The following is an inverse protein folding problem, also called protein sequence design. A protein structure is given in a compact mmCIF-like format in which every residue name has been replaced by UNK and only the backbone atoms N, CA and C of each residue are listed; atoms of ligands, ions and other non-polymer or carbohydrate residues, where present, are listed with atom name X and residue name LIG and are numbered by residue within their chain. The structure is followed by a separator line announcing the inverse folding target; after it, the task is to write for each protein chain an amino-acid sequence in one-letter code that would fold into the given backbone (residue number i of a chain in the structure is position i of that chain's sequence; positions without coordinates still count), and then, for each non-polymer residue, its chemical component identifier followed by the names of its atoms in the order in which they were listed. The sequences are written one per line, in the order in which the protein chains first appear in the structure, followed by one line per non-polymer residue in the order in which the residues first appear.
data_IF_285951363638
#
_entry.id   IF_285951363638
#
_cell.length_a   1.000
_cell.length_b   1.000
_cell.length_c   1.000
_cell.angle_alpha   90.00
_cell.angle_beta   90.00
_cell.angle_gamma   90.00
#
_symmetry.space_group_name_H-M   'P 1'
#
loop_
_entity.id
_entity.type
_entity.pdbx_description
1 polymer ?
#
# COMPACT_ATOMS: atom_id res chain seq x y z
N UNK A 1 14.91 -0.88 1.78
CA UNK A 1 15.28 1.28 2.43
C UNK A 1 14.57 1.57 1.43
N UNK A 2 13.36 1.16 0.45
CA UNK A 2 12.56 1.82 -0.02
C UNK A 2 11.02 1.85 0.27
N UNK A 3 9.92 2.73 -0.23
CA UNK A 3 8.90 2.79 0.48
C UNK A 3 8.06 1.36 -0.29
N UNK A 4 7.38 1.25 0.74
CA UNK A 4 6.43 -0.13 0.45
C UNK A 4 5.26 0.20 -0.58
N UNK A 5 4.96 -0.22 -1.40
CA UNK A 5 3.33 -0.06 -2.04
C UNK A 5 1.66 0.10 -0.49
N UNK A 6 2.33 -0.71 0.08
CA UNK A 6 1.22 0.12 1.54
C UNK A 6 1.13 1.44 1.55
N UNK A 7 2.59 1.72 1.71
CA UNK A 7 2.63 2.91 2.14
C UNK A 7 2.11 4.03 0.76
N UNK A 8 2.37 3.63 -0.26
CA UNK A 8 1.83 4.48 -1.10
C UNK A 8 0.35 4.34 -1.31
N UNK A 9 -0.22 3.19 -1.01
CA UNK A 9 -2.02 3.02 -1.52
C UNK A 9 -2.28 3.88 0.12
N UNK A 10 -1.92 3.95 1.46
CA UNK A 10 -2.43 4.80 2.58
C UNK A 10 -2.24 5.98 2.36
N UNK A 11 -1.23 6.86 1.48
CA UNK A 11 -1.46 8.16 1.63
C UNK A 11 -2.16 8.51 0.28
N UNK A 12 -2.31 7.72 -1.02
CA UNK A 12 -3.21 7.42 -1.75
C UNK A 12 -4.61 7.91 -1.18
N UNK A 13 -5.10 6.63 -0.39
CA UNK A 13 -6.65 6.97 0.45
C UNK A 13 -6.79 8.27 1.65
N UNK A 14 -5.25 8.69 2.26
CA UNK A 14 -5.55 10.15 2.93
C UNK A 14 -5.67 11.20 1.67
N UNK A 15 -5.05 11.51 0.93
CA UNK A 15 -5.33 12.58 -0.25
C UNK A 15 -6.98 12.19 -0.89
N UNK A 16 -7.34 10.96 -1.21
CA UNK A 16 -8.62 11.29 -1.32
C UNK A 16 -9.70 11.80 -0.35
N UNK A 17 -9.33 11.34 1.20
CA UNK A 17 -10.42 11.91 2.43
C UNK A 17 -10.09 13.25 2.55
N UNK A 18 -8.99 13.91 2.29
CA UNK A 18 -8.79 15.34 2.73
C UNK A 18 -9.67 16.04 1.41
N UNK A 19 -9.25 15.68 -0.43
CA UNK A 19 -10.06 16.23 -0.96
C UNK A 19 -11.61 15.97 -1.01
N UNK A 20 -12.02 14.53 -0.98
CA UNK A 20 -13.28 14.78 -0.22
C UNK A 20 -13.70 15.37 0.88
N UNK A 21 -13.23 16.05 1.74
CA UNK A 21 -13.96 16.99 3.36
C UNK A 21 -13.47 18.55 2.91
N UNK A 22 -12.58 18.34 2.24
CA UNK A 22 -12.26 20.00 2.17
C UNK A 22 -12.40 20.84 0.64
N UNK A 23 -12.90 19.92 -0.24
CA UNK A 23 -12.64 20.28 -1.66
C UNK A 23 -11.49 21.13 -2.41
N UNK A 24 -10.34 21.05 -1.40
CA UNK A 24 -9.17 21.32 -1.86
C UNK A 24 -8.25 20.41 -2.82
N UNK A 25 -7.40 20.90 -3.75
CA UNK A 25 -6.52 20.25 -4.48
C UNK A 25 -5.44 19.67 -3.23
N UNK A 26 -4.92 18.75 -3.70
CA UNK A 26 -3.83 18.09 -3.04
C UNK A 26 -2.85 17.56 -4.05
N UNK A 27 -1.80 17.36 -4.20
CA UNK A 27 -0.65 17.09 -4.70
C UNK A 27 -0.82 15.38 -5.17
N UNK A 28 -0.46 15.32 -6.32
CA UNK A 28 -0.22 13.70 -6.77
C UNK A 28 0.89 13.23 -6.46
N UNK A 29 1.72 13.42 -5.41
CA UNK A 29 2.93 13.20 -4.75
C UNK A 29 3.08 13.58 -3.42
N UNK A 30 3.33 12.10 -2.36
CA UNK A 30 4.24 12.50 -1.07
C UNK A 30 5.22 12.17 -0.56
N UNK A 31 5.41 12.40 0.26
CA UNK A 31 6.54 12.11 0.72
C UNK A 31 6.43 10.35 2.20
N UNK A 32 7.34 9.81 2.39
CA UNK A 32 7.78 8.60 3.20
C UNK A 32 9.12 8.94 3.62
N UNK A 33 8.83 8.80 4.78
CA UNK A 33 10.44 8.90 5.72
C UNK A 33 10.72 7.41 6.04
N UNK A 34 11.74 7.24 5.90
CA UNK A 34 12.62 5.39 5.98
C UNK A 34 13.59 6.00 6.93
N UNK A 35 13.44 5.07 7.98
CA UNK A 35 14.03 5.26 8.75
C UNK A 35 15.59 4.19 8.54
N UNK A 36 16.85 4.79 9.07
CA UNK A 36 17.66 3.99 8.27
C UNK A 36 17.82 2.80 9.13
N UNK A 37 18.92 2.10 8.98
CA UNK A 37 18.79 0.42 9.66
C UNK A 37 19.83 0.65 11.09
N UNK A 38 20.40 1.37 11.10
CA UNK A 38 21.44 1.70 12.31
C UNK A 38 21.18 3.67 12.66
N UNK A 39 20.79 3.18 14.15
CA UNK A 39 20.24 4.40 14.73
C UNK A 39 20.99 5.78 14.96
N UNK A 40 21.99 6.33 14.22
CA UNK A 40 22.75 7.51 13.97
C UNK A 40 22.78 7.90 12.47
N UNK A 41 21.94 7.49 11.58
CA UNK A 41 21.78 8.17 10.71
C UNK A 41 20.32 8.64 10.33
N UNK A 42 20.26 10.06 9.98
CA UNK A 42 18.55 10.51 9.68
C UNK A 42 18.25 10.06 8.77
N UNK A 43 16.67 9.88 9.11
CA UNK A 43 15.90 9.52 8.19
C UNK A 43 15.99 10.09 6.52
N UNK A 44 15.41 9.21 5.94
CA UNK A 44 15.33 9.79 4.19
C UNK A 44 14.00 9.57 4.11
N UNK A 45 13.89 10.96 3.53
CA UNK A 45 12.29 11.31 2.67
C UNK A 45 12.43 10.77 1.45
N UNK A 46 11.50 10.33 0.75
CA UNK A 46 10.89 9.55 -0.51
C UNK A 46 9.90 10.63 -0.84
N UNK A 47 10.37 11.01 -1.97
CA UNK A 47 8.82 11.41 -2.50
C UNK A 47 8.55 10.12 -3.61
N UNK A 48 7.35 9.79 -3.07
CA UNK A 48 6.70 9.36 -3.83
C UNK A 48 5.55 9.25 -4.83
N UNK A 49 5.10 8.81 -6.16
CA UNK A 49 4.14 9.11 -6.74
C UNK A 49 2.67 8.69 -6.30
N UNK A 50 1.31 9.34 -5.69
CA UNK A 50 0.85 8.55 -5.27
C UNK A 50 -0.51 7.92 -6.38
N UNK A 51 -1.49 7.41 -6.17
CA UNK A 51 -2.04 6.52 -7.06
C UNK A 51 -3.51 7.57 -7.96
N UNK A 52 -3.88 7.26 -9.05
CA UNK A 52 -4.46 8.40 -9.56
C UNK A 52 -6.33 7.67 -8.27
N UNK A 53 -7.04 8.30 -8.50
CA UNK A 53 -8.04 8.27 -8.06
C UNK A 53 -9.23 7.12 -8.72
N UNK A 54 -8.79 7.36 -9.98
CA UNK A 54 -9.63 5.84 -11.06
C UNK A 54 -8.80 4.72 -10.08
N UNK A 55 -7.29 4.26 -10.40
CA UNK A 55 -6.81 3.24 -9.18
C UNK A 55 -7.16 3.13 -8.19
N UNK A 56 -7.37 3.94 -7.16
CA UNK A 56 -7.85 3.74 -5.82
C UNK A 56 -9.17 3.39 -6.09
N UNK A 57 -10.04 3.53 -6.69
CA UNK A 57 -11.31 3.06 -7.23
C UNK A 57 -11.53 1.64 -7.33
N UNK A 58 -10.55 1.27 -8.89
CA UNK A 58 -10.00 -0.31 -8.65
C UNK A 58 -9.84 -1.14 -7.62
N UNK A 59 -8.82 -0.60 -7.06
CA UNK A 59 -8.36 -1.28 -6.18
C UNK A 59 -9.78 -1.76 -5.14
N UNK A 60 -10.05 -0.52 -5.00
CA UNK A 60 -11.43 -0.56 -3.81
C UNK A 60 -12.16 -2.05 -4.63
N UNK A 61 -12.57 -1.77 -6.04
CA UNK A 61 -13.68 -2.93 -6.40
C UNK A 61 -13.05 -4.01 -6.23
N UNK A 62 -11.68 -4.18 -6.41
CA UNK A 62 -11.46 -5.39 -6.41
C UNK A 62 -11.46 -5.91 -4.86
N UNK A 63 -11.59 -5.44 -4.30
CA UNK A 63 -11.72 -6.30 -2.78
C UNK A 63 -12.69 -6.01 -2.52
N UNK A 64 -14.08 -5.64 -3.13
CA UNK A 64 -14.94 -5.67 -2.90
C UNK A 64 -15.67 -6.73 -3.49
N UNK A 65 -14.93 -7.40 -4.32
CA UNK A 65 -15.10 -8.28 -5.21
C UNK A 65 -14.68 -10.03 -4.79
N UNK A 66 -13.27 -9.37 -3.88
CA UNK A 66 -12.78 -10.54 -3.13
C UNK A 66 -13.71 -10.62 -1.71
N UNK A 67 -13.87 -10.16 -1.43
CA UNK A 67 -15.13 -10.01 -0.43
C UNK A 67 -16.23 -10.71 -0.50
N UNK A 68 -16.70 -10.57 -1.67
CA UNK A 68 -17.98 -10.98 -2.00
C UNK A 68 -17.86 -12.22 -2.64
N UNK A 69 -16.88 -12.80 -3.10
CA UNK A 69 -16.43 -14.11 -3.59
C UNK A 69 -16.35 -13.88 -4.89
N UNK A 70 -16.88 -13.13 -6.26
CA UNK A 70 -16.91 -12.94 -7.29
C UNK A 70 -15.31 -12.97 -8.32
N UNK A 71 -13.94 -12.68 -7.02
CA UNK A 71 -12.50 -12.31 -7.68
C UNK A 71 -11.66 -13.15 -6.64
N UNK A 72 -10.94 -13.95 -7.39
CA UNK A 72 -9.94 -14.60 -6.66
C UNK A 72 -9.19 -13.58 -6.04
N UNK A 73 -8.77 -13.57 -4.85
CA UNK A 73 -7.56 -12.84 -4.69
C UNK A 73 -6.05 -13.34 -4.80
N UNK A 74 -5.32 -12.59 -5.19
CA UNK A 74 -4.02 -12.59 -5.83
C UNK A 74 -3.06 -13.08 -4.74
N UNK A 75 -1.97 -14.26 -5.03
CA UNK A 75 -1.19 -14.32 -3.73
C UNK A 75 -0.18 -13.08 -3.40
N UNK A 76 0.25 -13.01 -2.36
CA UNK A 76 1.42 -11.95 -2.03
C UNK A 76 2.16 -12.06 -3.37
N UNK A 77 2.66 -10.14 -3.53
CA UNK A 77 3.38 -10.12 -4.29
C UNK A 77 5.01 -10.01 -3.96
N UNK A 78 4.97 -10.88 -2.85
CA UNK A 78 6.34 -10.45 -2.68
C UNK A 78 6.62 -11.61 -1.58
N UNK A 79 7.80 -12.38 -2.02
CA UNK A 79 7.71 -13.65 -0.71
C UNK A 79 8.46 -13.12 0.80
N UNK A 80 9.22 -12.16 0.75
CA UNK A 80 9.51 -11.31 1.53
C UNK A 80 8.14 -11.33 2.94
N UNK A 81 6.94 -10.79 2.29
CA UNK A 81 5.59 -10.51 2.84
C UNK A 81 5.53 -11.69 3.48
N UNK A 82 5.13 -12.98 3.08
CA UNK A 82 5.17 -14.20 3.54
C UNK A 82 5.78 -14.92 5.04
N UNK A 83 7.16 -14.30 5.29
CA UNK A 83 7.92 -15.06 6.12
C UNK A 83 7.49 -14.17 7.38
N UNK A 84 6.68 -13.55 7.27
CA UNK A 84 6.19 -12.68 8.92
C UNK A 84 4.55 -13.04 9.17
N UNK A 85 4.23 -13.68 7.98
CA UNK A 85 2.77 -14.05 7.71
C UNK A 85 2.18 -14.08 8.83
N UNK A 86 1.25 -13.99 9.67
CA UNK A 86 0.04 -14.62 10.83
C UNK A 86 -0.39 -15.76 10.17
N UNK A 87 -0.46 -16.41 8.58
CA UNK A 87 -1.13 -17.40 8.09
C UNK A 87 -0.15 -18.22 7.27
N UNK A 88 0.41 -18.23 7.21
CA UNK A 88 1.42 -18.76 6.73
C UNK A 88 1.83 -20.65 6.69
N UNK A 89 1.57 -20.73 7.74
CA UNK A 89 1.08 -21.90 7.76
C UNK A 89 0.16 -22.95 7.47
N UNK A 90 -1.13 -21.98 6.76
CA UNK A 90 -1.93 -22.30 6.47
C UNK A 90 -2.21 -21.68 5.03
N UNK A 91 -1.62 -21.20 4.45
CA UNK A 91 -1.05 -21.10 3.29
C UNK A 91 -1.12 -22.00 2.22
N UNK A 92 -1.50 -22.34 1.33
CA UNK A 92 -1.36 -22.91 0.34
C UNK A 92 -0.33 -22.51 -1.31
N UNK A 93 0.42 -21.04 -0.84
CA UNK A 93 1.02 -20.94 -1.60
C UNK A 93 2.60 -21.39 -1.74
N UNK A 94 3.01 -22.12 -2.65
CA UNK A 94 4.07 -22.73 -2.96
C UNK A 94 5.02 -22.65 -2.88
N UNK A 95 5.30 -20.60 -2.67
CA UNK A 95 6.46 -20.12 -2.44
C UNK A 95 6.87 -20.02 -0.45
N UNK A 96 5.79 -20.68 0.29
CA UNK A 96 5.77 -20.55 2.16
C UNK A 96 6.70 -22.18 2.64
#
# INVERSE_FOLDING_TARGET
NQPCLSDVIQLSAQRMAVVGQTGKSVASYGYVMVKAPTGRALPIAHRVQLMTDEEMVALIKKREGILAGRVMARRSHSRNACVTCVFRAQCDDPRV
#
